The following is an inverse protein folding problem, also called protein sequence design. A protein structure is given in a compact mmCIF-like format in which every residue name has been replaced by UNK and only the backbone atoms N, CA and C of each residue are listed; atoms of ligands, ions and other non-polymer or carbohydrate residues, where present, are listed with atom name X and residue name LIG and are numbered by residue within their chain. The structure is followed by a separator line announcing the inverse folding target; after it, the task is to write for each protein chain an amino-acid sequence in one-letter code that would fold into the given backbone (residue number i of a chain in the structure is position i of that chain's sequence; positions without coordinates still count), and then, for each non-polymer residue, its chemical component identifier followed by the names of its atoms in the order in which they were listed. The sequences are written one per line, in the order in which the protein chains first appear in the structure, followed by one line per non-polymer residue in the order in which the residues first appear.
data_IF_849968110043
#
_entry.id   IF_849968110043
#
_cell.length_a   1.000
_cell.length_b   1.000
_cell.length_c   1.000
_cell.angle_alpha   90.00
_cell.angle_beta   90.00
_cell.angle_gamma   90.00
#
_symmetry.space_group_name_H-M   'P 1'
#
loop_
_entity.id
_entity.type
_entity.pdbx_description
1 polymer ?
#
# COMPACT_ATOMS: atom_id res chain seq x y z
N UNK A 1 2.19 9.79 2.88
CA UNK A 1 1.31 9.76 1.46
C UNK A 1 2.00 8.14 1.33
N UNK A 2 0.68 7.39 1.27
CA UNK A 2 0.92 5.54 1.11
C UNK A 2 0.49 5.74 -0.66
N UNK A 3 0.99 4.50 -1.14
CA UNK A 3 0.74 4.67 -2.74
C UNK A 3 1.89 3.50 -3.17
N UNK A 4 0.69 2.92 -4.41
CA UNK A 4 1.49 1.64 -4.78
C UNK A 4 2.58 1.55 -6.11
N UNK A 5 3.43 1.45 -5.52
CA UNK A 5 4.45 1.16 -6.84
C UNK A 5 5.32 0.18 -6.97
N UNK A 6 5.57 0.24 -8.52
CA UNK A 6 5.69 -1.22 -9.01
C UNK A 6 7.12 -1.56 -8.89
N UNK A 7 7.67 -2.82 -8.12
CA UNK A 7 8.86 -3.86 -8.28
C UNK A 7 9.23 -3.72 -9.72
N UNK A 8 10.82 -2.90 -9.81
CA UNK A 8 12.07 -3.43 -10.92
C UNK A 8 12.13 -4.70 -10.97
N UNK A 9 12.04 -5.52 -10.12
CA UNK A 9 12.34 -6.94 -10.45
C UNK A 9 11.42 -8.01 -10.87
N UNK A 10 9.97 -7.58 -10.47
CA UNK A 10 8.98 -8.20 -10.98
C UNK A 10 7.47 -7.04 -11.25
N UNK A 11 7.28 -7.79 -12.54
CA UNK A 11 5.86 -6.80 -13.05
C UNK A 11 4.91 -7.11 -12.64
N UNK A 12 4.64 -8.59 -11.98
CA UNK A 12 3.03 -8.80 -11.31
C UNK A 12 3.28 -8.90 -9.92
N UNK A 13 4.58 -8.19 -9.16
CA UNK A 13 4.30 -7.59 -7.68
C UNK A 13 4.30 -6.34 -7.61
N UNK A 14 3.55 -5.67 -6.82
CA UNK A 14 3.66 -3.99 -6.42
C UNK A 14 3.79 -4.00 -4.63
N UNK A 15 4.76 -3.33 -4.63
CA UNK A 15 4.96 -2.64 -3.37
C UNK A 15 3.76 -1.85 -2.87
N UNK A 16 3.39 -1.81 -1.85
CA UNK A 16 2.98 -0.57 -0.84
C UNK A 16 3.91 -0.16 -0.01
N UNK A 17 4.04 1.53 -0.63
CA UNK A 17 5.32 2.02 0.32
C UNK A 17 4.45 3.41 0.68
N UNK A 18 4.87 3.22 2.16
CA UNK A 18 4.90 4.78 3.35
C UNK A 18 5.86 5.53 2.67
N UNK A 19 5.62 6.89 1.79
CA UNK A 19 6.20 7.72 2.05
C UNK A 19 6.05 8.35 3.67
N UNK A 20 7.15 8.31 4.57
CA UNK A 20 6.95 9.44 5.41
C UNK A 20 6.86 10.99 5.22
N UNK A 21 6.55 11.53 5.92
CA UNK A 21 6.14 12.73 5.68
C UNK A 21 7.74 13.97 5.75
N UNK A 22 8.57 13.13 6.42
CA UNK A 22 9.77 13.52 6.85
C UNK A 22 10.41 12.73 5.50
N UNK A 23 11.06 13.80 4.67
CA UNK A 23 11.47 13.03 3.05
C UNK A 23 13.00 12.81 3.55
N UNK A 24 13.84 12.75 4.87
CA UNK A 24 14.72 12.11 5.13
C UNK A 24 14.65 10.56 5.57
N UNK A 25 13.51 10.16 6.08
CA UNK A 25 12.95 9.19 6.61
C UNK A 25 13.26 7.89 5.78
N UNK A 26 13.54 6.47 5.84
CA UNK A 26 13.47 5.30 5.30
C UNK A 26 11.65 5.04 4.82
N UNK A 27 11.46 4.64 3.53
CA UNK A 27 10.14 4.36 2.90
C UNK A 27 10.04 3.12 3.27
N UNK A 28 8.81 3.09 4.72
CA UNK A 28 8.29 2.02 4.90
C UNK A 28 7.76 0.97 4.03
N UNK A 29 8.02 -0.48 4.18
CA UNK A 29 7.23 -1.03 3.73
C UNK A 29 5.85 -1.64 4.37
N UNK A 30 4.86 -1.52 3.18
CA UNK A 30 3.33 -1.18 4.29
C UNK A 30 2.66 -2.81 3.73
N UNK A 31 3.60 -3.28 2.84
CA UNK A 31 2.70 -4.70 2.26
C UNK A 31 2.74 -4.99 0.61
N UNK A 32 2.04 -5.68 -0.41
CA UNK A 32 2.27 -5.71 -1.56
C UNK A 32 0.94 -6.67 -2.12
N UNK A 33 0.51 -5.87 -3.30
CA UNK A 33 -0.48 -6.77 -3.70
C UNK A 33 0.24 -7.79 -5.22
N UNK A 34 -0.35 -8.57 -5.47
CA UNK A 34 0.05 -9.36 -6.41
C UNK A 34 -1.27 -9.14 -7.51
N UNK A 35 -0.86 -9.05 -8.97
CA UNK A 35 -2.11 -8.42 -9.26
C UNK A 35 -2.63 -9.98 -10.18
N UNK A 36 -1.24 -11.06 -10.22
CA UNK A 36 -1.90 -12.32 -11.11
C UNK A 36 -2.68 -13.32 -10.06
N UNK A 37 -2.61 -13.30 -8.70
CA UNK A 37 -3.15 -14.05 -7.72
C UNK A 37 -3.76 -13.02 -7.67
N UNK A 38 -4.67 -11.95 -8.08
CA UNK A 38 -5.59 -10.68 -7.49
C UNK A 38 -5.70 -10.82 -5.87
N UNK A 39 -4.31 -10.85 -4.91
CA UNK A 39 -4.01 -11.05 -3.58
C UNK A 39 -3.27 -9.48 -3.34
N UNK A 40 -4.31 -9.05 -2.11
CA UNK A 40 -3.80 -7.69 -1.65
C UNK A 40 -3.57 -8.00 0.08
N UNK A 41 -1.99 -8.05 0.26
CA UNK A 41 -1.69 -8.33 1.27
C UNK A 41 -0.83 -7.16 2.20
N UNK A 42 -1.84 -6.31 3.50
CA UNK A 42 -1.34 -5.07 3.56
C UNK A 42 -1.36 -5.58 5.52
N UNK A 43 -0.70 -4.62 6.06
CA UNK A 43 -0.66 -4.28 7.59
C UNK A 43 -1.36 -3.47 7.54
N UNK A 44 -3.05 -4.04 8.46
CA UNK A 44 -4.08 -2.68 8.98
C UNK A 44 -3.50 -1.61 9.89
N UNK A 45 -2.26 -2.16 10.75
CA UNK A 45 -1.80 -1.13 11.79
C UNK A 45 -1.29 0.29 10.87
N UNK A 46 -0.30 -0.05 10.33
CA UNK A 46 0.51 0.70 9.03
C UNK A 46 -0.61 1.18 8.25
N UNK A 47 -1.77 1.16 7.97
CA UNK A 47 -2.63 1.68 7.22
C UNK A 47 -3.75 2.81 8.45
N UNK A 48 -3.94 2.30 9.14
CA UNK A 48 -4.27 3.36 10.05
C UNK A 48 -3.35 4.02 11.37
N UNK A 49 -2.60 3.89 11.54
CA UNK A 49 -1.28 4.92 11.87
C UNK A 49 -1.18 5.81 11.16
N UNK A 50 -0.95 5.36 9.76
CA UNK A 50 -1.05 6.59 8.98
C UNK A 50 -2.05 7.60 8.64
N UNK A 51 -3.51 6.93 8.61
CA UNK A 51 -4.35 7.58 8.60
C UNK A 51 -4.67 8.46 9.70
N UNK A 52 -4.73 7.99 10.90
CA UNK A 52 -4.38 8.71 12.48
C UNK A 52 -3.44 9.92 12.24
N UNK A 53 -2.09 9.76 11.49
CA UNK A 53 -1.35 11.00 10.85
C UNK A 53 -1.65 12.23 9.83
N UNK A 54 -2.85 11.67 9.21
CA UNK A 54 -3.11 12.55 8.12
C UNK A 54 -2.44 12.72 7.33
N UNK A 55 -2.03 11.10 7.02
CA UNK A 55 -1.11 10.73 6.09
C UNK A 55 -2.39 10.90 4.60
N UNK A 56 -2.27 10.63 3.44
CA UNK A 56 -2.99 10.36 2.23
C UNK A 56 -3.01 9.48 1.80
N UNK A 57 -3.81 8.59 1.67
CA UNK A 57 -3.69 7.00 0.63
C UNK A 57 -4.03 7.50 -1.06
N UNK A 58 -3.35 6.68 -1.78
CA UNK A 58 -3.57 7.21 -3.24
C UNK A 58 -5.40 6.57 -3.40
N UNK A 59 -5.98 6.64 -4.26
CA UNK A 59 -7.26 6.62 -4.85
C UNK A 59 -7.02 4.71 -5.46
N UNK A 60 -5.41 4.77 -6.09
CA UNK A 60 -5.84 3.30 -6.30
C UNK A 60 -5.50 2.29 -5.38
N UNK A 61 -4.81 2.76 -4.10
CA UNK A 61 -4.86 1.49 -2.96
C UNK A 61 -6.14 1.50 -2.29
N UNK A 62 -6.93 2.70 -1.93
CA UNK A 62 -8.45 2.24 -1.74
C UNK A 62 -9.31 1.55 -2.61
N UNK A 63 -9.39 1.65 -3.86
CA UNK A 63 -10.03 0.82 -4.84
C UNK A 63 -9.74 -0.58 -4.65
N UNK A 64 -8.26 -0.85 -4.39
CA UNK A 64 -7.97 -2.48 -4.25
C UNK A 64 -8.13 -2.78 -2.24
N UNK A 65 -8.00 -2.37 -1.41
CA UNK A 65 -8.54 -2.62 -0.12
C UNK A 65 -10.17 -2.79 -0.20
N UNK A 66 -11.00 -1.63 -1.19
CA UNK A 66 -12.38 -2.12 -0.99
C UNK A 66 -12.45 -3.37 -1.70
N UNK A 67 -11.72 -3.84 -3.08
CA UNK A 67 -12.23 -4.48 -3.66
C UNK A 67 -11.87 -6.09 -3.46
N UNK A 68 -10.53 -6.37 -1.86
CA UNK A 68 -10.17 -7.01 -1.10
C UNK A 68 -11.27 -7.42 -0.22
N UNK A 69 -11.95 -7.07 0.60
CA UNK A 69 -13.01 -6.58 1.11
C UNK A 69 -14.37 -7.09 0.63
N UNK A 70 -14.80 -6.73 -0.25
CA UNK A 70 -15.71 -7.08 -1.34
C UNK A 70 -15.65 -8.93 -1.66
N UNK A 71 -14.58 -9.19 -1.66
CA UNK A 71 -14.18 -10.66 -2.01
C UNK A 71 -14.11 -11.69 -0.80
N UNK A 72 -13.98 -11.31 0.62
CA UNK A 72 -14.18 -11.73 2.19
C UNK A 72 -15.73 -12.19 2.01
#
# INVERSE_FOLDING_TARGET
MIFIAKLKTSSQTKRLLLYPYNKKKKRNYVGFYNSQLNWLYYSSYYILTSLKTGNKISKALIRLIIKNLKKL
#
